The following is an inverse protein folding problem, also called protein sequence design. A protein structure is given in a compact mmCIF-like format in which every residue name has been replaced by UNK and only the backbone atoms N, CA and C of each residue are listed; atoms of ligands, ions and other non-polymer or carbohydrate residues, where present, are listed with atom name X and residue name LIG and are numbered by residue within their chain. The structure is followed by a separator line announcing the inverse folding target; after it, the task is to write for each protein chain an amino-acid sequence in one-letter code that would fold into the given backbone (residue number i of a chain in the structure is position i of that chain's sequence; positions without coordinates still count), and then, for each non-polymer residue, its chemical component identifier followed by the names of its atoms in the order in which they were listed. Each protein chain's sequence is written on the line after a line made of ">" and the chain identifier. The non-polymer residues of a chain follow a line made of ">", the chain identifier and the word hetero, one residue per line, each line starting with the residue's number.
data_IF_351071946459
#
_entry.id   IF_351071946459
#
_cell.length_a   1.000
_cell.length_b   1.000
_cell.length_c   1.000
_cell.angle_alpha   90.00
_cell.angle_beta   90.00
_cell.angle_gamma   90.00
#
_symmetry.space_group_name_H-M   'P 1'
#
loop_
_entity.id
_entity.type
_entity.pdbx_description
1 polymer ?
#
# COMPACT_ATOMS: atom_id res chain seq x y z
N UNK A 1 -46.22 13.75 1.79
CA UNK A 1 -45.74 12.52 2.18
C UNK A 1 -44.50 13.03 3.43
N UNK A 2 -45.49 12.43 4.34
CA UNK A 2 -45.05 12.80 5.74
C UNK A 2 -43.25 12.20 6.09
N UNK A 3 -42.70 12.83 7.08
CA UNK A 3 -41.25 12.36 7.46
C UNK A 3 -41.75 11.18 8.09
N UNK A 4 -40.79 10.21 8.14
CA UNK A 4 -40.94 9.03 9.03
C UNK A 4 -40.73 9.36 10.45
N UNK A 5 -41.53 8.54 10.92
CA UNK A 5 -41.34 8.76 12.85
C UNK A 5 -40.13 8.33 13.20
N UNK A 6 -39.82 8.87 14.16
CA UNK A 6 -38.34 8.27 14.82
C UNK A 6 -38.66 7.53 15.92
N UNK A 7 -38.01 6.17 15.88
CA UNK A 7 -38.57 5.26 16.37
C UNK A 7 -38.08 6.05 18.13
N UNK A 8 -38.95 5.55 19.10
CA UNK A 8 -38.52 5.88 20.74
C UNK A 8 -37.50 5.09 21.07
N UNK A 9 -36.87 4.05 20.30
CA UNK A 9 -35.29 3.21 20.36
C UNK A 9 -34.26 4.44 19.90
N UNK A 10 -34.59 4.98 18.60
CA UNK A 10 -33.76 5.88 17.92
C UNK A 10 -33.07 7.07 18.83
N UNK A 11 -34.66 7.47 19.49
CA UNK A 11 -34.45 8.55 20.64
C UNK A 11 -33.82 8.26 21.55
N UNK A 12 -33.60 6.91 22.26
CA UNK A 12 -33.31 6.90 23.07
C UNK A 12 -31.59 6.95 23.10
N UNK A 13 -30.90 6.16 22.11
CA UNK A 13 -29.69 6.00 21.72
C UNK A 13 -29.56 7.12 21.05
N UNK A 14 -29.93 8.03 20.13
CA UNK A 14 -29.38 9.50 20.43
C UNK A 14 -29.16 10.37 21.61
N UNK A 15 -30.05 10.26 22.28
CA UNK A 15 -29.90 10.79 23.82
C UNK A 15 -28.57 9.85 24.76
N UNK A 16 -28.62 8.94 24.66
CA UNK A 16 -27.29 8.87 24.85
C UNK A 16 -25.73 8.79 24.66
N UNK A 17 -25.83 8.51 23.22
CA UNK A 17 -25.02 9.21 22.59
C UNK A 17 -24.77 11.11 22.94
N UNK A 18 -25.54 11.61 22.71
CA UNK A 18 -25.77 13.02 23.51
C UNK A 18 -25.12 13.47 24.60
N UNK A 19 -25.21 12.61 25.49
CA UNK A 19 -24.76 12.50 26.71
C UNK A 19 -23.59 11.84 27.14
N UNK A 20 -23.04 11.17 26.54
CA UNK A 20 -21.80 10.84 26.44
C UNK A 20 -20.38 11.44 25.61
N UNK A 21 -21.15 11.95 24.70
CA UNK A 21 -20.68 13.63 23.92
C UNK A 21 -20.18 14.56 24.77
N UNK A 22 -21.19 14.83 25.87
CA UNK A 22 -20.85 16.39 26.84
C UNK A 22 -20.27 15.79 27.67
N UNK A 23 -20.35 14.44 28.28
CA UNK A 23 -18.95 13.50 29.23
C UNK A 23 -17.47 14.35 28.82
N UNK A 24 -17.05 13.57 27.24
CA UNK A 24 -16.34 13.95 27.03
C UNK A 24 -15.42 15.28 26.85
N UNK A 25 -16.68 16.14 26.39
CA UNK A 25 -16.08 17.08 26.36
C UNK A 25 -15.77 18.41 27.51
N UNK A 26 -16.82 17.81 28.90
CA UNK A 26 -16.53 18.30 29.85
C UNK A 26 -15.01 17.86 30.22
N UNK A 27 -14.11 17.00 29.64
CA UNK A 27 -12.97 16.50 29.88
C UNK A 27 -11.71 18.03 28.97
N UNK A 28 -12.30 18.95 28.38
CA UNK A 28 -11.90 19.66 27.77
C UNK A 28 -10.62 20.60 28.64
N UNK A 29 -9.49 20.99 28.16
CA UNK A 29 -8.28 21.56 28.92
C UNK A 29 -7.27 20.98 29.83
N UNK A 30 -8.01 19.15 29.58
CA UNK A 30 -7.11 18.38 30.36
C UNK A 30 -5.74 17.98 29.75
N UNK A 31 -4.58 17.07 29.97
CA UNK A 31 -3.54 16.80 28.95
C UNK A 31 -4.26 15.72 27.24
N UNK A 32 -3.53 16.13 26.95
CA UNK A 32 -4.03 14.76 25.35
C UNK A 32 -4.42 13.73 25.47
N UNK A 33 -3.37 13.10 26.71
CA UNK A 33 -3.21 11.60 27.36
C UNK A 33 -5.23 11.38 27.91
N UNK A 34 -5.15 12.48 28.95
CA UNK A 34 -6.46 12.20 29.47
C UNK A 34 -8.11 12.53 28.75
N UNK A 35 -7.89 13.24 27.95
CA UNK A 35 -8.80 13.86 27.04
C UNK A 35 -9.36 12.51 26.01
N UNK A 36 -7.96 11.62 25.62
CA UNK A 36 -7.94 10.32 24.97
C UNK A 36 -8.44 9.46 25.80
N UNK A 37 -8.06 8.92 27.06
CA UNK A 37 -8.15 7.66 28.49
C UNK A 37 -9.49 8.25 28.26
N UNK A 38 -10.21 9.23 28.56
CA UNK A 38 -11.25 9.63 28.71
C UNK A 38 -12.66 9.09 27.90
N UNK A 39 -12.24 9.74 26.70
CA UNK A 39 -13.10 9.28 25.60
C UNK A 39 -13.32 7.72 25.71
N UNK A 40 -11.96 7.11 25.28
CA UNK A 40 -12.16 5.68 24.97
C UNK A 40 -12.93 5.27 26.21
N UNK A 41 -12.87 5.60 27.49
CA UNK A 41 -13.82 4.79 28.36
C UNK A 41 -15.16 5.31 28.43
N UNK A 42 -15.53 6.57 28.23
CA UNK A 42 -17.06 6.83 28.66
C UNK A 42 -17.55 6.27 26.61
N UNK A 43 -17.03 6.91 25.97
CA UNK A 43 -17.63 5.95 24.55
C UNK A 43 -17.55 4.39 24.51
N UNK A 44 -17.28 3.89 25.86
CA UNK A 44 -17.16 2.46 25.54
C UNK A 44 -16.32 1.70 24.80
N UNK A 45 -15.09 2.22 23.65
CA UNK A 45 -14.48 1.37 23.08
C UNK A 45 -13.98 -0.11 23.34
N UNK A 46 -13.18 0.34 24.90
CA UNK A 46 -12.80 -0.70 25.06
C UNK A 46 -13.48 -1.88 25.40
N UNK A 47 -15.16 -1.74 26.22
CA UNK A 47 -15.72 -2.78 26.21
C UNK A 47 -16.12 -3.48 24.67
N UNK A 48 -16.13 -2.77 23.88
CA UNK A 48 -16.86 -2.89 22.66
C UNK A 48 -15.41 -3.64 22.22
N UNK A 49 -13.64 -3.64 22.10
CA UNK A 49 -12.76 -4.39 21.74
C UNK A 49 -12.46 -5.43 22.83
N UNK A 50 -12.86 -5.66 23.62
CA UNK A 50 -12.79 -6.91 24.32
C UNK A 50 -13.79 -7.74 23.78
N UNK A 51 -15.01 -7.46 24.07
CA UNK A 51 -15.74 -8.73 23.83
C UNK A 51 -16.43 -8.49 22.17
N UNK A 52 -15.47 -8.21 21.28
CA UNK A 52 -15.21 -8.76 19.96
C UNK A 52 -13.99 -10.05 19.69
N UNK A 53 -14.60 -11.13 19.94
CA UNK A 53 -13.46 -12.13 19.28
C UNK A 53 -12.64 -12.06 18.42
N UNK A 54 -13.39 -11.44 17.24
CA UNK A 54 -12.82 -10.91 15.96
C UNK A 54 -11.38 -9.80 16.17
N UNK A 55 -11.47 -9.05 16.98
CA UNK A 55 -10.33 -7.86 17.72
C UNK A 55 -8.99 -8.71 18.03
N UNK A 56 -8.42 -9.74 18.06
CA UNK A 56 -7.37 -9.75 17.85
C UNK A 56 -6.26 -8.60 18.43
N UNK A 57 -5.63 -8.21 19.37
CA UNK A 57 -4.62 -7.15 19.07
C UNK A 57 -5.67 -5.64 19.14
N UNK A 58 -6.87 -5.59 19.25
CA UNK A 58 -7.25 -4.43 19.55
C UNK A 58 -7.21 -4.07 20.42
N UNK A 59 -6.84 -4.63 22.27
CA UNK A 59 -6.68 -3.52 23.75
C UNK A 59 -5.30 -3.34 23.29
N UNK A 60 -4.20 -4.20 22.57
CA UNK A 60 -2.87 -3.30 22.25
C UNK A 60 -2.82 -2.11 21.11
N UNK A 61 -3.57 -2.18 20.23
CA UNK A 61 -3.82 -0.83 19.22
C UNK A 61 -4.58 0.56 20.08
N UNK A 62 -5.42 -0.15 21.29
CA UNK A 62 -5.72 1.41 21.80
C UNK A 62 -4.48 1.96 23.08
N UNK A 63 -3.92 0.43 23.59
CA UNK A 63 -3.19 1.40 24.50
C UNK A 63 -1.58 1.81 23.57
N UNK A 64 -1.29 1.12 22.17
CA UNK A 64 -0.57 2.21 21.50
C UNK A 64 -0.96 3.63 20.83
N UNK A 65 -2.31 3.79 20.39
CA UNK A 65 -2.85 5.26 20.56
C UNK A 65 -2.93 5.88 21.56
N UNK A 66 -2.95 5.22 23.01
CA UNK A 66 -2.73 6.38 23.64
C UNK A 66 -1.29 6.76 24.08
N UNK A 67 -0.06 5.47 24.05
CA UNK A 67 1.53 6.13 23.72
C UNK A 67 1.44 7.01 22.84
N UNK A 68 0.44 6.82 21.37
CA UNK A 68 1.11 8.40 20.40
C UNK A 68 0.16 9.49 21.21
N UNK A 69 -0.87 9.43 21.68
CA UNK A 69 -1.20 10.86 22.08
C UNK A 69 0.25 11.23 23.48
N UNK A 70 1.00 10.44 24.31
CA UNK A 70 1.65 11.16 25.19
C UNK A 70 2.89 11.11 24.42
N UNK A 71 3.74 10.70 23.63
CA UNK A 71 4.80 11.05 22.82
C UNK A 71 4.40 12.21 21.95
N UNK A 72 3.32 12.45 21.11
CA UNK A 72 2.77 13.76 20.77
C UNK A 72 2.92 15.15 21.44
N UNK A 73 2.68 14.53 22.86
CA UNK A 73 2.07 15.85 24.52
C UNK A 73 3.53 15.96 25.00
N UNK A 74 4.48 14.92 24.68
CA UNK A 74 5.83 15.32 25.04
C UNK A 74 6.62 15.87 23.95
N UNK A 75 6.57 15.85 22.75
CA UNK A 75 7.22 16.49 21.83
C UNK A 75 6.89 18.07 21.45
N UNK A 76 5.36 18.28 21.51
CA UNK A 76 5.15 19.55 21.18
C UNK A 76 4.41 20.32 22.74
N UNK A 77 5.01 21.38 22.51
CA UNK A 77 5.23 22.35 23.73
C UNK A 77 3.90 23.06 23.54
N UNK A 78 2.51 22.86 24.37
CA UNK A 78 1.61 23.55 24.62
C UNK A 78 0.43 22.42 23.77
N UNK A 79 0.97 21.00 23.36
CA UNK A 79 -0.03 20.09 22.90
C UNK A 79 -1.71 20.54 23.48
N UNK A 80 -2.74 20.89 22.31
CA UNK A 80 -3.89 20.73 22.77
C UNK A 80 -4.48 19.59 21.75
N UNK A 81 -5.56 18.93 22.33
CA UNK A 81 -6.79 17.82 21.64
C UNK A 81 -7.01 18.33 20.10
N UNK A 82 -6.99 20.08 19.93
CA UNK A 82 -7.30 20.33 18.64
C UNK A 82 -5.43 19.99 17.22
N UNK A 83 -4.87 20.19 18.39
CA UNK A 83 -3.40 20.05 17.58
C UNK A 83 -2.82 19.03 17.50
N UNK A 84 -3.40 17.85 18.37
CA UNK A 84 -3.39 16.74 17.88
C UNK A 84 -4.28 16.01 17.15
N UNK A 85 -5.45 16.23 17.18
CA UNK A 85 -6.47 15.94 15.71
C UNK A 85 -5.86 16.10 14.61
N UNK A 86 -5.51 17.61 13.97
CA UNK A 86 -4.75 18.13 13.27
C UNK A 86 -3.61 17.00 12.84
N UNK A 87 -2.48 16.61 13.66
CA UNK A 87 -1.71 15.76 13.47
C UNK A 87 -2.14 14.48 13.13
N UNK A 88 -3.46 13.90 13.48
CA UNK A 88 -3.73 12.45 13.20
C UNK A 88 -4.54 12.60 11.64
N UNK A 89 -5.22 13.79 11.36
CA UNK A 89 -5.47 13.79 9.61
C UNK A 89 -4.39 14.18 9.11
N UNK A 90 -3.58 14.65 9.47
CA UNK A 90 -1.90 14.50 8.72
C UNK A 90 -1.68 13.33 8.27
N UNK A 91 -1.42 12.72 9.84
CA UNK A 91 -1.15 10.96 9.12
C UNK A 91 -2.06 10.14 8.21
N UNK A 92 -3.07 10.71 8.21
CA UNK A 92 -3.76 9.65 7.53
C UNK A 92 -4.07 10.03 6.12
N UNK A 93 -3.67 11.64 6.28
CA UNK A 93 -3.36 12.04 4.72
C UNK A 93 -1.96 11.37 3.46
N UNK A 94 -1.15 11.73 4.71
CA UNK A 94 -0.06 11.72 4.09
C UNK A 94 0.65 10.37 4.77
N UNK A 95 0.65 9.90 5.02
CA UNK A 95 1.54 8.44 5.41
C UNK A 95 0.38 7.04 5.88
N UNK A 96 -0.93 7.26 5.29
CA UNK A 96 -1.68 6.01 5.26
C UNK A 96 -2.04 5.44 6.69
N UNK A 97 -1.99 6.51 8.02
CA UNK A 97 -2.07 6.40 9.27
C UNK A 97 -1.38 6.84 10.21
N UNK A 98 -1.17 6.09 11.44
CA UNK A 98 -0.11 5.70 12.00
C UNK A 98 -0.17 4.29 12.20
N UNK A 99 1.46 4.32 12.67
CA UNK A 99 2.02 2.90 12.34
C UNK A 99 1.18 2.38 13.66
N UNK A 100 1.14 0.82 12.72
CA UNK A 100 0.24 -0.29 13.98
C UNK A 100 0.95 -0.91 14.77
N UNK A 101 0.69 -1.26 16.02
CA UNK A 101 1.70 -1.60 17.23
C UNK A 101 2.43 -2.73 16.84
N UNK A 102 3.58 -2.85 16.90
CA UNK A 102 4.77 -4.13 16.25
C UNK A 102 3.98 -5.52 17.65
N UNK A 103 3.37 -6.05 17.05
CA UNK A 103 2.80 -7.04 17.58
C UNK A 103 3.91 -8.85 17.35
N UNK A 104 4.38 -9.15 18.44
CA UNK A 104 4.96 -10.43 18.05
C UNK A 104 3.79 -11.12 17.04
N UNK A 105 4.86 -11.56 15.80
CA UNK A 105 3.85 -12.50 14.71
C UNK A 105 3.45 -13.89 15.57
N UNK A 106 1.94 -13.90 15.47
CA UNK A 106 1.45 -15.32 15.76
C UNK A 106 2.09 -16.08 14.59
N UNK A 107 3.29 -17.50 15.24
CA UNK A 107 3.41 -18.77 14.42
C UNK A 107 2.23 -19.19 13.73
N UNK A 108 0.94 -18.97 14.28
CA UNK A 108 -0.31 -19.36 13.39
C UNK A 108 -0.68 -19.01 12.26
N UNK A 109 -0.62 -17.71 12.65
CA UNK A 109 -1.28 -16.76 11.95
C UNK A 109 -0.77 -16.55 10.36
N UNK A 110 -1.72 -16.48 9.60
CA UNK A 110 -0.69 -16.20 7.87
C UNK A 110 -0.39 -14.58 8.18
N UNK A 111 0.46 -14.45 7.96
CA UNK A 111 0.95 -12.82 7.45
C UNK A 111 1.34 -12.28 6.39
N UNK A 112 0.83 -10.71 6.73
CA UNK A 112 0.13 -10.19 5.58
C UNK A 112 1.36 -9.21 5.61
N UNK A 113 1.79 -8.75 4.25
CA UNK A 113 3.04 -7.65 4.85
C UNK A 113 3.61 -7.36 3.44
N UNK A 114 3.92 -6.45 3.55
CA UNK A 114 4.30 -5.58 2.35
C UNK A 114 6.13 -6.36 1.96
N UNK A 115 6.50 -6.23 0.36
CA UNK A 115 7.70 -6.91 0.04
C UNK A 115 8.80 -6.22 0.39
N UNK A 116 9.02 -5.48 0.79
CA UNK A 116 10.09 -4.48 1.50
C UNK A 116 10.11 -5.08 2.86
N UNK A 117 8.90 -5.24 3.97
CA UNK A 117 8.95 -5.61 4.68
C UNK A 117 9.64 -7.34 5.04
N UNK A 118 9.07 -8.22 3.89
CA UNK A 118 9.56 -9.51 4.28
C UNK A 118 11.14 -9.38 4.22
N UNK A 119 12.03 -8.59 3.81
CA UNK A 119 13.77 -8.52 3.61
C UNK A 119 13.69 -9.30 4.39
N UNK A 120 14.83 -10.08 4.39
CA UNK A 120 15.43 -11.29 5.65
C UNK A 120 14.69 -11.89 5.76
N UNK A 121 13.35 -11.97 5.77
CA UNK A 121 12.23 -13.06 6.83
C UNK A 121 12.16 -14.32 5.30
N UNK A 122 11.75 -15.30 6.04
CA UNK A 122 11.60 -16.70 4.78
C UNK A 122 10.46 -17.45 5.32
N UNK A 123 9.39 -17.84 4.79
CA UNK A 123 8.38 -19.35 5.20
C UNK A 123 8.14 -19.90 4.46
N UNK A 124 7.55 -21.34 4.70
CA UNK A 124 7.17 -22.72 3.83
C UNK A 124 6.77 -22.10 2.77
N UNK A 125 5.82 -21.42 2.82
CA UNK A 125 4.51 -20.93 1.57
C UNK A 125 4.29 -19.47 1.45
N UNK A 126 4.46 -19.27 0.49
CA UNK A 126 4.39 -17.73 0.18
C UNK A 126 3.60 -17.51 -0.86
N UNK A 127 2.66 -16.23 -0.53
CA UNK A 127 1.36 -16.31 -1.95
C UNK A 127 1.97 -14.92 -2.32
N UNK A 128 2.64 -14.58 -3.56
CA UNK A 128 3.08 -13.22 -3.86
C UNK A 128 1.76 -12.80 -4.99
N UNK A 129 0.75 -11.54 -4.46
CA UNK A 129 -0.52 -11.21 -4.92
C UNK A 129 -0.30 -9.82 -5.81
N UNK A 130 -1.54 -9.30 -6.07
CA UNK A 130 -1.39 -8.49 -7.24
C UNK A 130 -0.26 -8.15 -8.27
N UNK A 131 0.25 -9.21 -9.04
CA UNK A 131 1.17 -9.57 -9.87
C UNK A 131 0.51 -8.67 -11.23
N UNK A 132 -0.27 -7.49 -11.33
CA UNK A 132 -0.63 -6.86 -12.37
C UNK A 132 0.25 -5.81 -13.09
N UNK A 133 0.61 -5.92 -14.08
CA UNK A 133 1.04 -4.33 -14.85
C UNK A 133 0.49 -3.11 -14.48
N UNK A 134 1.89 -2.36 -13.61
CA UNK A 134 1.13 -1.02 -13.43
C UNK A 134 0.77 -1.62 -12.02
N UNK A 135 1.25 -2.48 -11.27
CA UNK A 135 0.78 -2.80 -9.49
C UNK A 135 1.89 -3.37 -9.16
N UNK A 136 2.60 -4.14 -9.84
CA UNK A 136 3.69 -4.66 -9.66
C UNK A 136 4.59 -5.78 -10.63
N UNK A 137 5.09 -5.06 -11.68
CA UNK A 137 5.83 -3.59 -11.23
C UNK A 137 4.99 -2.70 -11.12
N UNK A 138 5.62 -1.31 -10.35
CA UNK A 138 4.38 -0.26 -10.00
C UNK A 138 5.13 1.01 -10.64
N UNK A 139 3.87 1.59 -11.65
CA UNK A 139 4.38 2.49 -12.55
C UNK A 139 3.86 4.06 -11.83
N UNK A 140 3.59 4.13 -10.64
CA UNK A 140 3.01 5.27 -10.09
C UNK A 140 3.36 6.48 -10.69
N UNK A 141 4.40 6.99 -11.41
CA UNK A 141 5.23 8.21 -11.60
C UNK A 141 5.22 7.52 -13.21
N UNK A 142 4.91 6.82 -13.37
CA UNK A 142 5.10 6.58 -15.41
C UNK A 142 4.11 7.07 -16.05
N UNK A 143 4.57 6.73 -17.52
CA UNK A 143 3.96 6.64 -18.38
C UNK A 143 3.40 5.26 -18.57
N UNK A 144 1.99 4.73 -18.43
CA UNK A 144 1.81 3.60 -18.76
C UNK A 144 1.90 3.29 -20.34
N UNK A 145 3.07 2.36 -20.63
CA UNK A 145 3.45 1.84 -21.86
C UNK A 145 3.05 0.68 -21.41
N UNK A 146 2.77 -0.48 -22.24
CA UNK A 146 2.58 -1.62 -22.64
C UNK A 146 3.80 -2.47 -22.69
N UNK A 147 4.66 -2.89 -21.50
CA UNK A 147 5.53 -3.63 -21.05
C UNK A 147 6.34 -4.43 -22.37
N UNK A 148 5.64 -4.66 -23.21
CA UNK A 148 6.21 -5.48 -24.02
C UNK A 148 6.46 -4.18 -25.41
N UNK A 149 6.06 -3.23 -25.63
CA UNK A 149 6.85 -2.10 -26.48
C UNK A 149 8.35 -1.46 -25.91
N UNK A 150 8.41 -1.96 -24.74
CA UNK A 150 9.63 -1.88 -24.07
C UNK A 150 9.28 -1.11 -22.21
N UNK A 151 10.29 -0.74 -21.65
CA UNK A 151 10.69 -0.57 -20.28
C UNK A 151 9.61 1.21 -20.02
N UNK A 152 8.75 0.96 -19.05
CA UNK A 152 8.34 2.38 -19.00
C UNK A 152 9.07 3.84 -19.05
N UNK A 153 8.37 4.87 -19.29
CA UNK A 153 8.88 6.31 -19.25
C UNK A 153 8.88 6.82 -17.77
N UNK A 154 10.20 7.53 -17.33
CA UNK A 154 9.59 8.08 -15.51
C UNK A 154 10.32 9.28 -15.64
N UNK A 155 9.23 10.49 -15.69
CA UNK A 155 9.62 11.88 -14.83
C UNK A 155 10.70 12.32 -13.60
N UNK A 156 10.82 11.39 -12.67
CA UNK A 156 11.47 11.33 -11.54
C UNK A 156 11.53 12.67 -10.77
N UNK A 157 12.44 13.42 -10.95
CA UNK A 157 12.58 14.33 -9.88
C UNK A 157 12.46 15.67 -10.41
N UNK A 158 12.92 15.54 -12.02
CA UNK A 158 12.69 16.45 -12.83
C UNK A 158 10.43 17.13 -12.98
N UNK A 159 9.73 16.46 -12.71
CA UNK A 159 8.78 17.17 -12.51
C UNK A 159 7.94 17.57 -11.28
N UNK A 160 8.52 16.84 -10.28
CA UNK A 160 8.44 17.07 -8.80
C UNK A 160 9.26 18.22 -8.21
N UNK A 161 8.63 18.92 -7.78
CA UNK A 161 9.12 20.05 -7.04
C UNK A 161 9.36 19.21 -5.64
N UNK A 162 8.69 18.88 -5.32
CA UNK A 162 9.26 18.27 -3.64
C UNK A 162 10.25 16.90 -3.35
N UNK A 163 10.56 16.40 -4.83
CA UNK A 163 11.78 14.96 -4.89
C UNK A 163 13.23 16.14 -4.79
N UNK A 164 14.05 15.53 -4.29
CA UNK A 164 15.95 16.28 -3.75
C UNK A 164 15.93 15.32 -6.11
N UNK A 165 16.87 16.64 -5.96
CA UNK A 165 17.20 16.35 -7.66
C UNK A 165 18.74 15.55 -7.24
N UNK A 166 18.72 14.41 -8.00
CA UNK A 166 19.88 13.45 -8.22
C UNK A 166 20.96 13.92 -7.91
N UNK A 167 21.61 14.74 -8.73
CA UNK A 167 22.74 15.10 -8.25
C UNK A 167 23.17 15.55 -7.08
N UNK A 168 22.32 15.92 -6.31
CA UNK A 168 22.31 16.46 -4.89
C UNK A 168 22.12 15.08 -3.85
N UNK A 169 21.87 13.87 -4.45
CA UNK A 169 21.43 12.78 -3.42
C UNK A 169 22.52 12.01 -2.57
N UNK A 170 22.56 11.41 -2.05
CA UNK A 170 23.95 10.67 -1.59
C UNK A 170 24.05 9.27 -2.34
N UNK A 171 22.91 8.43 -2.70
CA UNK A 171 23.07 7.48 -3.64
C UNK A 171 23.40 8.02 -5.50
N UNK A 172 23.84 9.13 -5.47
CA UNK A 172 23.57 10.02 -6.99
C UNK A 172 24.57 9.13 -8.04
N UNK A 173 25.70 8.44 -7.58
CA UNK A 173 26.55 7.78 -8.55
C UNK A 173 25.66 6.02 -9.46
N UNK A 174 24.55 5.88 -8.44
CA UNK A 174 23.57 4.79 -8.84
C UNK A 174 23.00 5.38 -10.24
N UNK A 175 22.50 6.34 -9.82
CA UNK A 175 21.42 7.55 -10.47
C UNK A 175 21.65 7.52 -12.07
N UNK A 176 20.65 7.80 -12.95
CA UNK A 176 20.67 8.16 -14.25
C UNK A 176 21.50 9.87 -14.90
N UNK A 177 22.59 9.41 -14.93
CA UNK A 177 23.13 11.17 -14.76
C UNK A 177 22.51 11.76 -15.67
N UNK A 178 22.23 13.12 -14.44
CA UNK A 178 22.19 14.37 -15.67
C UNK A 178 22.62 15.27 -16.28
N UNK A 179 22.64 15.01 -17.66
CA UNK A 179 23.94 14.75 -18.33
C UNK A 179 23.67 16.12 -19.88
N UNK A 180 22.67 16.41 -19.65
CA UNK A 180 22.06 17.83 -20.43
C UNK A 180 23.25 19.04 -20.73
N UNK A 181 23.43 19.02 -21.92
CA UNK A 181 24.49 19.97 -22.30
C UNK A 181 23.63 20.85 -23.51
N UNK A 182 23.44 22.12 -22.83
CA UNK A 182 22.59 23.25 -23.54
C UNK A 182 23.53 24.49 -24.22
N UNK A 183 24.82 24.00 -24.13
CA UNK A 183 26.13 25.00 -24.24
C UNK A 183 25.78 25.00 -26.04
N UNK A 184 25.37 26.72 -26.76
CA UNK A 184 25.94 26.65 -28.02
C UNK A 184 24.06 26.63 -28.57
N UNK A 185 23.34 26.31 -28.08
CA UNK A 185 21.96 26.04 -28.34
C UNK A 185 21.01 26.96 -28.32
N UNK A 186 20.44 26.86 -29.72
CA UNK A 186 19.60 28.46 -30.39
C UNK A 186 18.46 28.18 -29.77
N UNK A 187 17.89 27.11 -29.42
CA UNK A 187 16.48 27.17 -28.33
C UNK A 187 16.60 25.96 -27.42
N UNK A 188 17.25 26.17 -26.07
CA UNK A 188 18.09 26.15 -24.95
C UNK A 188 16.51 24.93 -24.15
N UNK A 189 15.36 25.98 -24.54
CA UNK A 189 14.01 24.95 -24.11
C UNK A 189 13.62 23.83 -24.75
N UNK A 190 13.57 23.82 -26.04
CA UNK A 190 13.46 22.96 -26.88
C UNK A 190 14.10 21.82 -26.87
N UNK A 191 15.80 22.18 -26.69
CA UNK A 191 16.65 21.04 -26.64
C UNK A 191 16.53 20.14 -25.62
N UNK A 192 16.16 21.35 -23.87
CA UNK A 192 16.30 20.27 -22.64
C UNK A 192 14.21 19.54 -22.67
N UNK A 193 13.38 20.46 -23.29
CA UNK A 193 12.41 19.60 -23.56
C UNK A 193 12.56 18.17 -24.35
N UNK A 194 13.18 17.81 -25.55
CA UNK A 194 13.72 17.09 -26.45
C UNK A 194 14.72 15.97 -25.94
N UNK A 195 15.47 16.04 -25.25
CA UNK A 195 16.36 15.46 -24.40
C UNK A 195 15.49 14.92 -22.91
N UNK A 196 14.82 15.40 -22.36
CA UNK A 196 14.25 14.86 -21.38
C UNK A 196 13.06 13.62 -21.97
N UNK A 197 12.21 14.26 -22.92
CA UNK A 197 11.17 13.03 -23.09
C UNK A 197 11.87 11.86 -24.17
N UNK A 198 12.86 12.48 -24.86
CA UNK A 198 13.27 11.49 -25.37
C UNK A 198 14.39 10.10 -25.03
N UNK A 199 15.35 10.71 -23.85
CA UNK A 199 16.21 10.15 -23.79
C UNK A 199 16.04 9.90 -21.83
N UNK A 200 16.38 10.96 -21.37
CA UNK A 200 16.35 11.27 -19.86
C UNK A 200 15.13 10.31 -19.04
N UNK A 201 14.25 10.88 -19.80
CA UNK A 201 12.63 9.53 -19.16
C UNK A 201 12.88 8.54 -19.26
N UNK A 202 13.33 7.88 -20.22
CA UNK A 202 14.00 6.86 -20.93
C UNK A 202 14.79 5.57 -19.62
N UNK A 203 15.50 6.35 -19.70
CA UNK A 203 16.75 6.52 -18.53
C UNK A 203 16.56 6.23 -16.92
N UNK A 204 15.11 7.06 -16.88
CA UNK A 204 14.57 6.94 -15.46
C UNK A 204 13.81 5.67 -15.31
N UNK A 205 12.75 5.25 -16.61
CA UNK A 205 11.71 4.61 -16.60
C UNK A 205 12.88 3.16 -16.12
N UNK A 206 14.04 2.82 -17.09
CA UNK A 206 14.66 1.69 -17.23
C UNK A 206 15.73 1.70 -15.55
N UNK A 207 15.94 2.53 -15.14
CA UNK A 207 16.64 2.48 -13.71
C UNK A 207 15.44 2.01 -12.34
N UNK A 208 14.08 2.57 -12.64
CA UNK A 208 12.86 2.28 -11.63
C UNK A 208 12.32 0.90 -11.92
N UNK A 209 12.98 0.35 -13.58
CA UNK A 209 12.14 -0.96 -13.91
C UNK A 209 13.58 -2.14 -12.96
N UNK A 210 14.62 -1.52 -13.32
CA UNK A 210 15.75 -2.51 -12.09
C UNK A 210 15.36 -2.22 -10.89
N UNK A 211 14.64 -1.38 -10.39
CA UNK A 211 14.93 -1.73 -8.46
C UNK A 211 13.37 -1.94 -8.52
N UNK A 212 12.43 -2.48 -9.19
CA UNK A 212 11.00 -3.06 -8.94
C UNK A 212 11.25 -4.72 -9.20
N UNK A 213 12.85 -4.94 -10.35
CA UNK A 213 13.45 -6.37 -10.56
C UNK A 213 13.77 -6.85 -9.06
N UNK A 214 14.70 -6.11 -8.72
CA UNK A 214 15.16 -6.11 -7.46
C UNK A 214 14.39 -6.92 -6.55
N UNK A 215 13.15 -6.00 -6.46
CA UNK A 215 12.22 -6.14 -5.30
C UNK A 215 11.38 -7.13 -5.45
N UNK A 216 11.09 -7.73 -6.55
CA UNK A 216 10.63 -9.20 -7.44
C UNK A 216 11.54 -10.03 -6.91
N UNK A 217 12.49 -9.97 -6.95
CA UNK A 217 13.40 -10.89 -6.81
C UNK A 217 13.21 -11.40 -5.11
N UNK A 218 13.27 -9.95 -4.40
CA UNK A 218 12.87 -10.68 -2.95
C UNK A 218 12.44 -11.16 -2.39
N UNK A 219 10.78 -10.68 -3.18
CA UNK A 219 9.21 -11.07 -3.06
C UNK A 219 9.49 -12.80 -3.72
N UNK A 220 10.20 -13.27 -4.50
CA UNK A 220 10.29 -14.64 -5.22
C UNK A 220 11.45 -15.72 -4.44
N UNK A 221 12.16 -14.88 -3.73
CA UNK A 221 13.01 -15.58 -2.57
C UNK A 221 12.70 -16.23 -1.56
N UNK A 222 10.84 -15.10 -0.56
CA UNK A 222 10.97 -15.70 0.25
C UNK A 222 10.18 -16.94 0.57
N UNK A 223 9.90 -18.04 -0.38
CA UNK A 223 9.51 -18.89 -0.38
C UNK A 223 10.57 -20.30 -0.01
N UNK A 224 10.43 -21.21 0.94
CA UNK A 224 11.41 -22.44 1.35
C UNK A 224 10.85 -23.02 0.37
N UNK A 225 9.77 -24.09 0.28
CA UNK A 225 9.22 -25.27 -0.46
C UNK A 225 8.11 -24.73 -0.93
N UNK A 226 7.25 -23.73 -0.72
CA UNK A 226 6.15 -23.53 -2.31
C UNK A 226 5.84 -21.91 -2.16
N UNK A 227 5.61 -21.70 -3.51
CA UNK A 227 5.54 -20.18 -3.90
C UNK A 227 4.01 -20.15 -4.59
N UNK A 228 3.04 -19.33 -4.47
CA UNK A 228 2.30 -19.21 -5.37
C UNK A 228 2.25 -17.44 -6.11
N UNK A 229 2.11 -17.38 -7.57
CA UNK A 229 2.02 -15.91 -8.26
C UNK A 229 0.68 -15.53 -8.53
N UNK A 230 0.43 -14.31 -8.13
CA UNK A 230 -1.60 -14.09 -8.55
C UNK A 230 -1.31 -12.91 -8.82
N UNK A 231 -2.08 -12.89 -10.35
CA UNK A 231 -2.87 -11.42 -10.84
C UNK A 231 -3.93 -11.57 -10.69
N UNK A 232 -4.21 -10.19 -10.74
CA UNK A 232 -6.25 -10.43 -11.01
C UNK A 232 -6.80 -9.82 -12.62
N UNK A 233 -7.40 -10.52 -13.16
CA UNK A 233 -8.14 -10.25 -14.36
C UNK A 233 -8.71 -8.43 -14.68
N UNK A 234 -9.56 -8.60 -13.45
CA UNK A 234 -10.37 -6.98 -12.72
C UNK A 234 -10.29 -7.55 -11.45
N UNK A 235 -10.26 -5.48 -10.89
CA UNK A 235 -10.63 -5.37 -9.75
C UNK A 235 -12.17 -5.01 -10.00
N UNK A 236 -12.71 -5.19 -8.17
CA UNK A 236 -14.01 -5.00 -8.14
C UNK A 236 -14.69 -3.78 -8.48
N UNK A 237 -13.62 -2.35 -8.79
CA UNK A 237 -14.17 -1.43 -9.02
C UNK A 237 -13.49 -0.55 -10.50
N UNK A 238 -12.91 -1.64 -11.22
CA UNK A 238 -11.88 -1.52 -12.41
C UNK A 238 -13.41 -1.94 -13.67
N UNK A 239 -13.50 -0.76 -14.64
CA UNK A 239 -14.41 -1.16 -15.61
C UNK A 239 -13.07 -2.12 -17.07
N UNK A 240 -11.94 -1.97 -16.79
CA UNK A 240 -10.77 -2.43 -17.85
C UNK A 240 -10.09 -3.49 -17.10
N UNK A 241 -9.56 -4.65 -18.39
CA UNK A 241 -9.00 -5.46 -18.30
C UNK A 241 -7.83 -5.06 -17.50
N UNK A 242 -6.96 -6.20 -16.65
CA UNK A 242 -5.90 -5.55 -16.39
C UNK A 242 -4.58 -6.81 -17.26
N UNK A 243 -3.76 -6.49 -17.25
CA UNK A 243 -2.50 -7.26 -18.33
C UNK A 243 -2.03 -8.05 -16.36
N UNK A 244 -1.42 -9.21 -16.65
CA UNK A 244 -0.40 -9.64 -16.07
C UNK A 244 0.82 -9.15 -15.71
N UNK A 245 1.38 -8.93 -14.96
CA UNK A 245 3.18 -8.62 -14.58
C UNK A 245 3.55 -9.00 -15.92
N UNK A 246 4.99 -8.45 -15.83
CA UNK A 246 5.94 -8.63 -17.06
C UNK A 246 6.89 -9.95 -15.82
N UNK A 247 6.97 -10.03 -14.95
CA UNK A 247 7.41 -10.57 -13.78
C UNK A 247 6.76 -12.16 -13.86
N UNK A 248 4.86 -11.79 -13.49
CA UNK A 248 4.57 -13.04 -13.81
C UNK A 248 4.73 -13.81 -14.87
N UNK A 249 4.61 -13.01 -16.14
CA UNK A 249 4.75 -13.83 -17.44
C UNK A 249 6.20 -14.33 -17.88
N UNK A 250 7.51 -13.57 -17.21
CA UNK A 250 8.49 -14.29 -17.01
C UNK A 250 8.60 -15.78 -16.09
N UNK A 251 8.34 -15.69 -14.92
CA UNK A 251 8.12 -16.29 -14.23
C UNK A 251 7.87 -17.88 -15.08
N UNK A 252 6.32 -17.47 -15.93
CA UNK A 252 5.89 -18.57 -16.42
C UNK A 252 6.65 -19.09 -17.73
N UNK A 253 7.59 -17.95 -18.17
CA UNK A 253 8.08 -18.58 -19.40
C UNK A 253 9.08 -19.75 -19.10
N UNK A 254 10.01 -19.37 -18.24
CA UNK A 254 11.12 -20.36 -17.71
C UNK A 254 10.54 -21.20 -16.67
N UNK A 255 9.32 -21.62 -16.05
CA UNK A 255 8.80 -22.63 -15.58
C UNK A 255 8.31 -23.70 -16.59
N UNK A 256 7.75 -23.03 -17.89
CA UNK A 256 7.21 -24.10 -18.65
C UNK A 256 7.94 -24.24 -19.97
N UNK A 257 8.94 -23.47 -19.94
CA UNK A 257 10.00 -23.52 -21.20
C UNK A 257 10.27 -25.18 -22.04
N UNK A 258 9.77 -25.97 -21.24
CA UNK A 258 9.79 -27.57 -21.88
C UNK A 258 8.43 -28.12 -22.20
N UNK A 259 7.54 -27.56 -20.93
CA UNK A 259 6.59 -28.63 -21.35
C UNK A 259 5.05 -27.92 -22.21
N UNK A 260 5.55 -27.23 -23.09
CA UNK A 260 4.30 -27.25 -23.97
C UNK A 260 2.32 -26.88 -23.16
N UNK A 261 2.85 -26.62 -22.41
CA UNK A 261 1.49 -26.18 -21.07
C UNK A 261 1.50 -24.67 -21.51
N UNK A 262 0.00 -24.51 -21.98
CA UNK A 262 0.02 -22.98 -22.25
C UNK A 262 -0.39 -22.39 -20.69
N UNK A 263 -0.90 -21.39 -20.46
CA UNK A 263 -1.16 -21.02 -19.07
C UNK A 263 -2.65 -21.81 -18.91
N UNK A 264 -2.47 -22.37 -18.41
CA UNK A 264 -4.47 -22.67 -17.82
C UNK A 264 -4.46 -21.59 -17.10
N UNK A 265 -6.07 -20.92 -16.82
CA UNK A 265 -6.51 -20.47 -15.99
C UNK A 265 -6.94 -21.60 -15.52
N UNK A 266 -6.24 -22.05 -14.53
CA UNK A 266 -7.06 -22.66 -12.97
C UNK A 266 -8.38 -22.15 -12.99
N UNK A 267 -9.29 -21.89 -12.80
CA UNK A 267 -10.67 -22.04 -12.58
C UNK A 267 -10.44 -23.51 -11.32
N UNK A 268 -10.55 -22.59 -9.86
CA UNK A 268 -10.80 -23.63 -9.08
C UNK A 268 -11.91 -24.74 -9.24
N UNK A 269 -11.93 -25.76 -9.28
CA UNK A 269 -12.75 -26.54 -8.83
C UNK A 269 -13.63 -26.62 -7.61
N UNK A 270 -14.23 -25.79 -7.68
CA UNK A 270 -14.95 -25.29 -6.56
C UNK A 270 -16.55 -24.47 -6.78
N UNK A 271 -17.67 -25.01 -7.98
CA UNK A 271 -18.71 -24.41 -7.89
C UNK A 271 -18.75 -23.80 -8.89
N UNK A 272 -19.59 -24.28 -10.36
CA UNK A 272 -20.19 -23.19 -11.31
C UNK A 272 -19.35 -22.53 -12.02
N UNK A 273 -19.01 -22.83 -13.59
CA UNK A 273 -18.72 -22.12 -14.63
C UNK A 273 -19.02 -20.36 -14.36
N UNK A 274 -18.21 -20.20 -14.01
CA UNK A 274 -18.20 -18.82 -14.40
C UNK A 274 -17.87 -18.38 -15.63
N UNK A 275 -19.75 -17.52 -15.75
CA UNK A 275 -19.18 -17.04 -16.98
C UNK A 275 -18.56 -15.70 -17.33
N UNK A 276 -18.35 -14.75 -18.81
CA UNK A 276 -17.59 -13.70 -19.14
C UNK A 276 -17.94 -12.33 -18.06
N UNK A 277 -17.87 -12.76 -16.90
CA UNK A 277 -18.25 -11.76 -15.99
C UNK A 277 -17.62 -11.71 -14.82
N UNK A 278 -17.08 -12.69 -13.94
CA UNK A 278 -16.84 -13.62 -12.99
C UNK A 278 -15.31 -13.37 -13.13
N UNK A 279 -14.45 -12.12 -12.32
CA UNK A 279 -13.23 -12.03 -12.06
C UNK A 279 -12.47 -13.63 -12.03
N UNK A 280 -12.13 -13.49 -13.50
CA UNK A 280 -10.52 -14.78 -13.57
C UNK A 280 -9.66 -14.07 -13.28
N UNK A 281 -8.80 -14.70 -12.30
CA UNK A 281 -7.28 -14.51 -11.53
C UNK A 281 -6.35 -14.95 -12.23
N UNK A 282 -4.97 -14.54 -12.45
CA UNK A 282 -3.84 -15.36 -13.39
C UNK A 282 -3.05 -16.17 -12.17
N UNK A 283 -3.02 -17.54 -12.11
CA UNK A 283 -2.48 -18.13 -11.09
C UNK A 283 -1.92 -19.39 -11.18
N UNK A 284 -0.14 -18.54 -10.67
CA UNK A 284 1.08 -19.56 -10.95
C UNK A 284 1.63 -20.08 -10.04
N UNK A 285 1.14 -21.57 -9.48
CA UNK A 285 1.84 -22.28 -8.84
C UNK A 285 3.18 -22.74 -8.51
N UNK A 286 4.25 -22.31 -8.25
CA UNK A 286 5.44 -23.05 -8.10
C UNK A 286 5.85 -23.96 -7.09
N UNK A 287 6.04 -25.78 -7.65
CA UNK A 287 6.59 -26.56 -6.56
C UNK A 287 7.86 -26.53 -6.11
N UNK A 288 8.23 -26.92 -5.20
CA UNK A 288 9.62 -27.56 -4.58
C UNK A 288 9.97 -28.31 -5.29
N UNK A 289 11.06 -28.03 -5.85
CA UNK A 289 11.68 -28.97 -7.09
C UNK A 289 12.39 -30.36 -5.70
N UNK A 290 12.04 -31.55 -6.02
CA UNK A 290 12.81 -32.44 -5.36
C UNK A 290 13.81 -32.78 -5.20
#
# INVERSE_FOLDING_TARGET
>A
RGRPAISGEAVRRVRTLGSRLRAVRAGAGRSVVEQVERAVSIMGILDDVVSDPLAAGGRAALDAFVDVAASYEAEVPGASLSSFLAYLDMADERENGLEAPVSEPDPQAVQIMTVHASKGLEWDGVVVFAMDDGVFPSHSKRRTVDWRDGPPTDSGWVRDASALPYPLRGDHMDLPDFDLDVEGEAKPSAAFKKWLEGDYEARLGEHAEREERRLAYVAMTRARSAQLLVGSWMYRTGASPRHPSRYLMEAHAELFAGTGAGVGAVSGEGGGALGPGDGGGHLLRLGARE
#
